data_IF_991664514427
#
_entry.id   IF_991664514427
#
_cell.length_a   1.000
_cell.length_b   1.000
_cell.length_c   1.000
_cell.angle_alpha   90.00
_cell.angle_beta   90.00
_cell.angle_gamma   90.00
#
_symmetry.space_group_name_H-M   'P 1'
#
loop_
_entity.id
_entity.type
_entity.pdbx_description
1 polymer ?
#
# COMPACT_ATOMS: atom_id res chain seq x y z
N UNK A 1 -19.25 8.46 20.04
CA UNK A 1 -19.17 6.94 19.28
C UNK A 1 -17.98 6.57 18.96
N UNK A 2 -16.95 5.75 19.68
CA UNK A 2 -15.72 5.79 19.41
C UNK A 2 -15.53 4.60 18.65
N UNK A 3 -15.17 4.42 17.60
CA UNK A 3 -14.88 3.67 16.30
C UNK A 3 -13.07 2.89 16.45
N UNK A 4 -13.59 2.01 17.76
CA UNK A 4 -12.13 1.71 18.42
C UNK A 4 -12.11 0.29 17.31
N UNK A 5 -13.10 -0.41 16.49
CA UNK A 5 -13.85 -1.75 16.14
C UNK A 5 -13.18 -1.77 14.75
N UNK A 6 -12.23 -1.02 14.03
CA UNK A 6 -11.53 -0.89 12.46
C UNK A 6 -10.24 -1.46 12.76
N UNK A 7 -9.56 -0.62 13.50
CA UNK A 7 -7.84 -0.78 13.47
C UNK A 7 -8.10 -2.74 13.90
N UNK A 8 -8.74 -3.40 14.72
CA UNK A 8 -8.25 -4.76 15.64
C UNK A 8 -8.05 -5.88 14.57
N UNK A 9 -9.63 -5.46 13.36
CA UNK A 9 -9.47 -6.52 12.01
C UNK A 9 -8.69 -6.45 11.25
N UNK A 10 -7.94 -5.24 10.74
CA UNK A 10 -6.99 -5.13 9.41
C UNK A 10 -5.42 -6.10 9.82
N UNK A 11 -5.32 -5.84 10.85
CA UNK A 11 -3.86 -6.82 11.51
C UNK A 11 -3.91 -8.57 11.10
N UNK A 12 -4.99 -8.62 11.32
CA UNK A 12 -5.12 -10.54 10.73
C UNK A 12 -4.69 -10.46 9.32
N UNK A 13 -4.63 -9.43 8.44
CA UNK A 13 -4.66 -9.46 7.01
C UNK A 13 -2.56 -9.18 6.60
N UNK A 14 -2.75 -8.19 7.44
CA UNK A 14 -1.36 -7.39 6.96
C UNK A 14 -0.55 -7.85 7.91
N UNK A 15 0.70 -8.54 6.87
CA UNK A 15 1.91 -9.01 7.74
C UNK A 15 2.79 -7.32 7.65
N UNK A 16 3.41 -7.46 8.75
CA UNK A 16 4.81 -6.75 9.05
C UNK A 16 6.29 -7.80 7.68
N UNK A 17 6.72 -6.57 6.74
CA UNK A 17 7.58 -7.15 5.79
C UNK A 17 8.75 -7.24 6.56
N UNK A 18 9.63 -8.69 6.54
CA UNK A 18 10.72 -8.57 6.82
C UNK A 18 12.17 -7.57 5.65
N UNK A 19 12.54 -7.19 6.54
CA UNK A 19 13.87 -6.19 5.85
C UNK A 19 15.05 -7.46 4.98
N UNK A 20 14.80 -9.12 5.43
CA UNK A 20 15.86 -9.61 4.53
C UNK A 20 15.30 -10.47 3.69
N UNK A 21 14.00 -10.34 4.01
CA UNK A 21 13.54 -10.98 3.02
C UNK A 21 12.35 -10.57 1.69
N UNK A 22 12.47 -8.79 1.86
CA UNK A 22 11.99 -7.96 1.23
C UNK A 22 12.27 -8.25 -0.47
N UNK A 23 11.29 -8.58 -1.37
CA UNK A 23 11.96 -8.82 -2.74
C UNK A 23 11.03 -7.66 -3.35
N UNK A 24 10.61 -6.30 -2.81
CA UNK A 24 9.88 -5.52 -3.46
C UNK A 24 11.05 -4.85 -4.85
N UNK A 25 10.63 -4.57 -5.85
CA UNK A 25 11.18 -3.81 -6.84
C UNK A 25 12.12 -2.26 -5.93
N UNK A 26 12.99 -2.09 -6.21
CA UNK A 26 14.05 -0.68 -5.99
C UNK A 26 13.30 0.41 -6.04
N UNK A 27 12.14 0.73 -7.06
CA UNK A 27 11.63 1.88 -7.33
C UNK A 27 10.68 1.92 -6.08
N UNK A 28 10.02 0.91 -5.35
CA UNK A 28 8.61 0.47 -4.43
C UNK A 28 9.75 1.09 -3.21
N UNK A 29 11.07 0.34 -2.88
CA UNK A 29 11.49 0.76 -1.51
C UNK A 29 11.93 2.07 -1.60
N UNK A 30 12.81 3.16 -2.83
CA UNK A 30 13.01 3.87 -2.99
C UNK A 30 11.90 5.20 -2.86
N UNK A 31 10.60 4.90 -2.76
CA UNK A 31 9.43 5.43 -2.73
C UNK A 31 8.97 5.44 -1.20
N UNK A 32 9.42 4.08 -0.67
CA UNK A 32 8.97 4.06 0.53
C UNK A 32 9.51 4.90 1.25
N UNK A 33 11.04 5.26 1.21
CA UNK A 33 11.70 5.74 1.77
C UNK A 33 11.68 7.39 1.55
N UNK A 34 11.59 7.56 0.70
CA UNK A 34 11.04 9.19 0.26
C UNK A 34 10.10 9.52 0.68
N UNK A 35 8.97 8.91 0.76
CA UNK A 35 7.26 9.49 1.42
C UNK A 35 7.40 8.85 2.87
N UNK A 36 7.75 8.50 3.13
CA UNK A 36 7.61 7.21 4.93
C UNK A 36 7.69 8.86 5.78
N UNK A 37 8.06 9.95 6.10
CA UNK A 37 8.00 11.30 6.80
C UNK A 37 6.40 12.08 5.90
N UNK A 38 6.24 12.19 4.88
CA UNK A 38 5.09 12.46 4.54
C UNK A 38 4.34 13.01 5.47
N UNK A 39 3.45 14.19 5.57
CA UNK A 39 2.27 14.61 6.19
C UNK A 39 1.29 14.49 5.66
N UNK A 40 1.02 14.05 4.03
CA UNK A 40 0.31 13.85 3.40
C UNK A 40 0.46 12.20 2.76
N UNK A 41 -0.89 11.52 3.11
CA UNK A 41 -0.81 10.43 2.26
C UNK A 41 -0.75 10.15 0.04
N UNK A 42 0.45 9.22 -0.17
CA UNK A 42 1.28 9.88 -1.02
C UNK A 42 1.20 7.58 -1.52
N UNK A 43 1.03 7.50 -2.51
CA UNK A 43 0.98 6.17 -3.25
C UNK A 43 2.00 6.26 -4.59
N UNK A 44 2.41 5.06 -4.60
CA UNK A 44 2.83 4.74 -5.99
C UNK A 44 1.87 3.23 -6.67
N UNK A 45 1.63 3.15 -7.93
CA UNK A 45 1.10 1.99 -8.71
C UNK A 45 2.17 1.38 -9.28
N UNK A 46 2.63 0.41 -9.18
CA UNK A 46 3.87 -0.24 -10.27
C UNK A 46 3.40 -1.45 -11.13
N UNK A 47 3.41 -1.33 -11.68
CA UNK A 47 3.31 -2.31 -12.37
C UNK A 47 4.60 -3.41 -12.70
N UNK A 48 4.62 -4.74 -12.15
CA UNK A 48 6.14 -5.65 -12.33
C UNK A 48 6.22 -6.51 -13.37
N UNK A 49 5.13 -6.11 -14.54
CA UNK A 49 5.05 -6.75 -15.97
C UNK A 49 6.12 -5.35 -16.69
N UNK A 50 5.73 -4.11 -16.47
CA UNK A 50 6.05 -3.29 -17.90
C UNK A 50 7.31 -2.24 -17.06
N UNK A 51 7.49 -2.61 -15.79
CA UNK A 51 8.49 -1.95 -14.49
C UNK A 51 7.59 -0.23 -14.99
N UNK A 52 6.82 -0.18 -15.25
CA UNK A 52 6.23 1.24 -15.49
C UNK A 52 5.46 1.87 -14.14
N UNK A 53 5.75 2.65 -13.22
CA UNK A 53 5.08 3.72 -11.75
C UNK A 53 4.43 4.42 -12.41
N UNK A 54 3.33 4.82 -11.67
CA UNK A 54 2.31 5.77 -11.34
C UNK A 54 2.53 6.88 -9.92
N UNK A 55 2.76 8.08 -9.62
CA UNK A 55 2.34 8.13 -8.13
C UNK A 55 0.50 8.91 -8.46
N UNK A 56 0.58 9.16 -7.22
CA UNK A 56 -0.97 9.45 -6.63
C UNK A 56 -0.83 9.99 -5.39
N UNK A 57 -1.39 10.78 -5.42
CA UNK A 57 -1.90 11.48 -3.91
C UNK A 57 -3.61 12.45 -4.06
N UNK A 58 -3.75 12.03 -2.85
CA UNK A 58 -5.04 12.70 -2.93
C UNK A 58 -4.98 14.01 -2.00
N UNK A 59 -3.90 14.90 -1.23
CA UNK A 59 -3.63 16.03 -1.01
C UNK A 59 -3.92 15.67 0.60
N UNK A 60 -4.35 14.71 1.13
CA UNK A 60 -5.33 14.35 2.45
C UNK A 60 -4.34 13.18 3.21
N UNK A 61 -3.93 14.18 4.85
CA UNK A 61 -3.31 13.53 5.23
C UNK A 61 -3.45 12.03 5.50
N UNK A 62 -4.34 10.98 6.07
CA UNK A 62 -5.40 9.85 6.83
C UNK A 62 -6.17 9.30 5.32
N UNK A 63 -6.25 9.54 4.26
CA UNK A 63 -6.71 8.99 3.10
C UNK A 63 -6.51 9.45 1.70
N UNK A 64 -6.44 8.02 1.30
CA UNK A 64 -5.63 8.14 -0.43
C UNK A 64 -7.57 7.71 -1.15
N UNK A 65 -8.00 8.69 -1.98
CA UNK A 65 -8.99 8.17 -2.73
C UNK A 65 -8.25 8.22 -4.21
N UNK A 66 -8.56 6.64 -5.12
CA UNK A 66 -7.71 6.46 -6.20
C UNK A 66 -8.94 6.58 -7.23
N UNK A 67 -9.32 7.04 -8.40
CA UNK A 67 -9.76 7.81 -8.93
C UNK A 67 -10.61 6.54 -9.89
N UNK A 68 -10.97 5.92 -10.58
CA UNK A 68 -11.71 4.67 -11.40
C UNK A 68 -10.52 4.29 -12.60
N UNK A 69 -10.01 5.78 -12.85
CA UNK A 69 -9.23 5.50 -14.43
C UNK A 69 -7.98 4.95 -13.54
N UNK A 70 -7.18 4.25 -12.23
CA UNK A 70 -6.19 4.16 -11.44
C UNK A 70 -6.31 2.99 -11.09
N UNK A 71 -7.51 2.80 -10.23
CA UNK A 71 -8.02 1.52 -10.04
C UNK A 71 -8.11 0.23 -11.25
N UNK A 72 -8.48 1.03 -12.34
CA UNK A 72 -8.11 -0.18 -13.61
C UNK A 72 -6.34 -0.48 -14.17
N UNK A 73 -5.95 0.72 -13.89
CA UNK A 73 -4.35 0.77 -13.88
C UNK A 73 -4.08 -0.46 -12.85
N UNK A 74 -4.67 -0.68 -11.35
CA UNK A 74 -3.95 -1.73 -10.45
C UNK A 74 -4.28 -2.87 -10.63
N UNK A 75 -4.26 -3.35 -11.68
CA UNK A 75 -4.95 -4.86 -11.89
C UNK A 75 -3.38 -5.74 -12.63
N UNK A 76 -2.96 -6.53 -11.28
CA UNK A 76 -1.69 -7.06 -11.25
C UNK A 76 -1.30 -6.37 -10.84
N UNK A 77 -0.73 -5.28 -9.89
CA UNK A 77 -0.11 -4.18 -9.43
C UNK A 77 0.21 -4.28 -8.51
N UNK A 78 1.14 -3.72 -7.92
CA UNK A 78 1.87 -3.50 -6.64
C UNK A 78 1.57 -1.86 -5.88
N UNK A 79 0.58 -2.13 -5.53
CA UNK A 79 0.36 -0.73 -4.64
C UNK A 79 0.98 -0.27 -3.68
N UNK A 80 1.96 0.64 -3.64
CA UNK A 80 2.62 0.96 -1.90
C UNK A 80 2.43 2.49 -1.51
N UNK A 81 1.70 3.00 0.22
CA UNK A 81 1.53 4.69 0.36
C UNK A 81 2.38 4.15 1.56
N UNK A 82 2.10 5.59 1.91
CA UNK A 82 2.93 6.38 3.02
C UNK A 82 1.34 6.32 4.44
N UNK A 83 1.96 6.12 5.33
CA UNK A 83 0.68 6.52 6.75
C UNK A 83 1.42 7.01 7.32
N UNK A 84 0.95 8.77 7.66
CA UNK A 84 1.62 9.41 8.18
C UNK A 84 1.39 9.20 9.71
N UNK A 85 -0.13 8.61 10.20
CA UNK A 85 -0.22 7.96 11.72
C UNK A 85 0.05 7.17 11.92
N UNK A 86 1.25 6.11 11.02
CA UNK A 86 1.94 5.21 11.52
C UNK A 86 1.11 3.80 11.82
N UNK A 87 0.26 3.85 11.60
CA UNK A 87 -0.78 2.72 11.54
C UNK A 87 -0.28 1.45 10.25
N UNK A 88 -0.18 0.24 10.47
CA UNK A 88 -0.08 -0.37 9.43
C UNK A 88 -1.41 -0.70 8.10
N UNK A 89 -1.95 -1.58 7.29
CA UNK A 89 -3.09 -1.81 6.70
C UNK A 89 -4.37 -1.15 7.07
N UNK A 90 -4.74 -0.51 6.76
CA UNK A 90 -6.57 -0.36 7.15
C UNK A 90 -7.54 -1.11 6.42
N UNK A 91 -9.00 -0.83 6.42
CA UNK A 91 -10.01 -1.75 6.13
C UNK A 91 -10.14 -1.35 4.43
N UNK A 92 -9.96 0.46 4.70
CA UNK A 92 -10.16 0.94 3.12
C UNK A 92 -8.75 0.23 2.41
N UNK A 93 -7.37 0.15 2.80
CA UNK A 93 -6.35 -0.75 1.62
C UNK A 93 -7.07 -2.04 1.63
N UNK A 94 -7.56 -2.97 2.49
CA UNK A 94 -7.60 -3.69 2.00
C UNK A 94 -8.66 -4.19 0.94
N UNK A 95 -10.02 -3.26 0.77
CA UNK A 95 -10.79 -3.25 0.08
C UNK A 95 -10.42 -2.59 -1.44
N UNK A 96 -9.43 -1.86 -1.56
CA UNK A 96 -8.42 -1.04 -2.64
C UNK A 96 -7.77 -2.53 -2.91
N UNK A 97 -7.31 -3.32 -2.29
CA UNK A 97 -6.70 -4.73 -3.00
C UNK A 97 -7.54 -5.41 -3.31
N UNK A 98 -8.92 -5.84 -2.72
CA UNK A 98 -9.82 -6.56 -3.49
C UNK A 98 -9.95 -6.05 -5.01
N UNK A 99 -10.45 -4.53 -4.68
CA UNK A 99 -11.13 -3.98 -6.00
C UNK A 99 -10.10 -3.92 -7.15
N UNK A 100 -8.70 -3.18 -6.59
CA UNK A 100 -7.98 -3.35 -8.02
C UNK A 100 -7.61 -4.54 -8.63
N UNK A 101 -7.39 -5.44 -7.57
CA UNK A 101 -7.19 -7.12 -7.92
C UNK A 101 -5.74 -7.04 -8.10
N UNK A 102 -5.50 -6.55 -6.95
CA UNK A 102 -3.71 -6.41 -7.02
C UNK A 102 -2.77 -7.70 -6.61
N UNK A 103 -1.69 -7.20 -7.19
CA UNK A 103 -0.38 -8.37 -6.74
C UNK A 103 -0.61 -8.24 -5.42
N UNK A 104 0.22 -7.02 -4.68
CA UNK A 104 0.16 -6.32 -3.41
C UNK A 104 0.15 -5.44 -3.19
N UNK A 105 -0.82 -4.89 -2.06
CA UNK A 105 -0.67 -3.88 -1.26
C UNK A 105 0.57 -3.38 -0.11
N UNK A 106 0.98 -2.32 -0.03
CA UNK A 106 2.03 -2.70 1.05
C UNK A 106 1.65 -0.43 1.64
N UNK A 107 1.86 -0.75 2.62
CA UNK A 107 1.58 0.80 2.91
C UNK A 107 3.24 1.09 4.48
N UNK A 108 3.75 1.77 4.30
CA UNK A 108 4.94 2.31 4.63
C UNK A 108 4.69 3.63 6.09
N UNK A 109 5.38 2.83 7.62
CA UNK A 109 4.89 3.84 8.80
C UNK A 109 5.75 4.76 8.92
N UNK A 110 5.95 5.77 9.68
CA UNK A 110 6.99 7.01 9.81
C UNK A 110 8.28 6.59 10.40
N UNK A 111 8.26 5.20 10.75
CA UNK A 111 9.42 4.68 11.28
C UNK A 111 10.45 3.48 10.33
N UNK A 112 9.74 3.84 8.85
CA UNK A 112 10.03 2.52 7.99
C UNK A 112 9.63 1.61 8.25
N UNK A 113 8.61 0.98 9.09
CA UNK A 113 8.10 0.01 8.97
C UNK A 113 7.20 -0.58 7.78
N UNK A 114 7.25 -1.82 7.25
CA UNK A 114 6.32 -2.04 6.15
C UNK A 114 5.49 -2.86 6.39
N UNK A 115 4.00 -2.67 5.91
CA UNK A 115 2.98 -3.82 6.21
C UNK A 115 2.57 -4.11 4.62
N UNK A 116 2.34 -5.60 4.67
CA UNK A 116 1.68 -5.61 3.07
C UNK A 116 1.08 -7.11 3.32
N UNK A 117 -0.18 -6.86 2.48
CA UNK A 117 -1.11 -8.05 1.70
C UNK A 117 -0.41 -8.73 0.61
N UNK A 118 -0.11 -9.55 0.28
CA UNK A 118 0.43 -10.25 -1.34
C UNK A 118 -0.76 -11.31 -2.09
N UNK A 119 -1.32 -11.13 -3.17
CA UNK A 119 -1.73 -12.05 -3.67
C UNK A 119 -1.29 -13.42 -4.14
N UNK A 120 -1.51 -14.41 -2.90
CA UNK A 120 -0.85 -15.62 -3.26
C UNK A 120 -0.79 -16.32 -4.69
N UNK A 121 -1.97 -16.04 -4.88
CA UNK A 121 -2.76 -17.37 -6.69
C UNK A 121 -2.09 -16.49 -7.58
N UNK A 122 -0.63 -16.10 -7.76
CA UNK A 122 0.37 -16.17 -8.85
C UNK A 122 1.86 -16.74 -9.11
N UNK A 123 1.82 -17.90 -8.27
CA UNK A 123 2.87 -19.36 -8.53
C UNK A 123 2.21 -20.28 -8.98
N UNK A 124 2.07 -20.36 -9.96
CA UNK A 124 1.67 -21.49 -10.85
C UNK A 124 2.18 -21.08 -12.27
#
# INVERSE_FOLDING_TARGET
>A
MNDHGTAYNSSKYATKVSKLTDNASQKIKDFEIIHSNSSLENAMIYNPETKLADFWTSNLPDKIKFPQRLIMKMRKAVVTHNHPGGSGLSISDIKTFLQGNLHEIRAVTPDGSVFSIKNKSGLC
#
